data_IF_105601867144
#
_entry.id   IF_105601867144
#
_cell.length_a   1.000
_cell.length_b   1.000
_cell.length_c   1.000
_cell.angle_alpha   90.00
_cell.angle_beta   90.00
_cell.angle_gamma   90.00
#
_symmetry.space_group_name_H-M   'P 1'
#
loop_
_entity.id
_entity.type
_entity.pdbx_description
1 polymer ?
#
# COMPACT_ATOMS: atom_id res chain seq x y z
N UNK A 1 -20.89 3.32 7.94
CA UNK A 1 -19.82 3.40 7.05
C UNK A 1 -19.33 3.95 6.17
N UNK A 2 -18.74 5.03 5.92
CA UNK A 2 -18.43 5.92 5.40
C UNK A 2 -17.96 6.02 3.97
N UNK A 3 -18.10 6.75 2.94
CA UNK A 3 -18.41 6.74 1.15
C UNK A 3 -16.26 6.54 1.58
N UNK A 4 -15.90 7.64 2.44
CA UNK A 4 -14.54 7.90 2.60
C UNK A 4 -13.45 6.19 3.09
N UNK A 5 -14.40 5.69 4.21
CA UNK A 5 -13.85 4.23 4.65
C UNK A 5 -13.92 3.15 3.59
N UNK A 6 -14.75 3.65 2.81
CA UNK A 6 -14.79 2.20 1.44
C UNK A 6 -13.99 2.19 0.94
N UNK A 7 -13.77 3.98 0.13
CA UNK A 7 -12.82 4.51 -0.65
C UNK A 7 -11.13 3.88 -0.60
N UNK A 8 -11.09 3.78 1.41
CA UNK A 8 -9.18 3.93 1.14
C UNK A 8 -9.73 2.38 1.59
N UNK A 9 -9.94 1.75 1.46
CA UNK A 9 -9.78 0.26 1.16
C UNK A 9 -9.63 -0.65 0.07
N UNK A 10 -10.23 0.23 -0.98
CA UNK A 10 -10.13 0.06 -2.42
C UNK A 10 -8.49 0.33 -2.84
N UNK A 11 -8.15 1.46 -2.68
CA UNK A 11 -7.27 2.08 -2.40
C UNK A 11 -5.89 1.38 -1.90
N UNK A 12 -6.00 1.10 -0.62
CA UNK A 12 -5.32 0.31 -0.10
C UNK A 12 -5.28 -1.27 -1.18
N UNK A 13 -5.97 -1.53 -1.59
CA UNK A 13 -5.95 -3.23 -2.14
C UNK A 13 -5.02 -3.07 -3.46
N UNK A 14 -5.32 -1.57 -4.37
CA UNK A 14 -4.81 -1.57 -5.34
C UNK A 14 -2.74 -1.01 -4.87
N UNK A 15 -2.42 -0.26 -4.13
CA UNK A 15 -1.62 -0.10 -3.70
C UNK A 15 -0.29 -1.62 -2.87
N UNK A 16 -1.31 -2.57 -2.19
CA UNK A 16 -0.63 -3.73 -1.93
C UNK A 16 -0.58 -4.53 -3.14
N UNK A 17 -1.26 -4.29 -4.14
CA UNK A 17 -1.14 -5.04 -5.57
C UNK A 17 0.40 -4.18 -6.59
N UNK A 18 0.88 -3.31 -6.09
CA UNK A 18 1.66 -2.77 -6.56
C UNK A 18 2.88 -2.92 -6.30
N UNK A 19 2.58 -2.97 -4.66
CA UNK A 19 3.61 -3.83 -3.95
C UNK A 19 4.11 -5.56 -4.43
N UNK A 20 3.24 -6.22 -4.72
CA UNK A 20 3.41 -7.83 -4.93
C UNK A 20 3.67 -7.61 -5.97
N UNK A 21 3.63 -6.83 -7.39
CA UNK A 21 4.19 -6.59 -8.32
C UNK A 21 5.89 -6.58 -8.02
N UNK A 22 6.42 -5.62 -7.48
CA UNK A 22 7.87 -5.46 -6.93
C UNK A 22 8.59 -6.77 -6.27
N UNK A 23 7.63 -7.26 -5.30
CA UNK A 23 8.15 -8.60 -4.65
C UNK A 23 8.02 -9.92 -5.82
N UNK A 24 7.03 -9.78 -6.58
CA UNK A 24 6.70 -11.09 -7.65
C UNK A 24 8.30 -10.94 -8.69
N UNK A 25 8.68 -9.48 -8.94
CA UNK A 25 9.96 -9.06 -9.85
C UNK A 25 11.11 -9.42 -8.99
N UNK A 26 11.40 -9.95 -8.04
CA UNK A 26 12.71 -9.96 -6.98
C UNK A 26 12.53 -11.75 -6.81
N UNK A 27 12.20 -12.55 -7.00
CA UNK A 27 12.25 -14.02 -7.08
C UNK A 27 13.20 -14.06 -7.47
N UNK A 28 14.18 -15.31 -7.12
CA UNK A 28 13.44 -15.80 -5.45
C UNK A 28 13.87 -15.16 -4.66
N UNK A 29 14.98 -14.61 -4.43
CA UNK A 29 15.47 -13.49 -3.45
C UNK A 29 14.96 -12.97 -2.40
N UNK A 30 14.28 -12.28 -2.91
CA UNK A 30 13.10 -11.25 -2.65
C UNK A 30 14.19 -10.04 -2.59
N UNK A 31 15.33 -9.64 -2.94
CA UNK A 31 16.08 -8.50 -2.57
C UNK A 31 15.69 -7.31 -3.70
N UNK A 32 15.18 -6.13 -3.18
CA UNK A 32 15.04 -5.01 -3.30
C UNK A 32 16.07 -4.18 -4.00
N UNK A 33 16.51 -3.86 -5.27
CA UNK A 33 17.34 -2.70 -5.93
C UNK A 33 16.70 -1.51 -5.59
N UNK A 34 17.89 -0.28 -5.65
CA UNK A 34 17.78 0.71 -4.80
C UNK A 34 16.66 1.53 -5.19
N UNK A 35 16.12 1.65 -6.44
CA UNK A 35 14.95 1.64 -7.36
C UNK A 35 13.63 1.22 -6.80
N UNK A 36 13.89 -0.10 -6.71
CA UNK A 36 12.65 -0.85 -5.85
C UNK A 36 12.34 -0.58 -4.69
N UNK A 37 13.12 -0.47 -4.15
CA UNK A 37 12.88 0.88 -2.76
C UNK A 37 12.33 2.00 -2.88
N UNK A 38 12.76 2.59 -3.60
CA UNK A 38 12.59 4.11 -3.66
C UNK A 38 10.75 4.15 -4.16
N UNK A 39 10.44 2.98 -4.79
CA UNK A 39 9.38 2.42 -5.39
C UNK A 39 8.45 1.98 -4.09
N UNK A 40 8.69 1.27 -3.54
CA UNK A 40 8.16 0.39 -2.29
C UNK A 40 7.74 1.39 -1.34
N UNK A 41 8.67 2.46 -1.17
CA UNK A 41 8.90 3.65 0.25
C UNK A 41 7.42 4.63 -0.44
N UNK A 42 7.35 4.82 -1.22
CA UNK A 42 6.48 5.74 -2.45
C UNK A 42 4.96 5.25 -2.10
N UNK A 43 4.81 4.00 -2.27
CA UNK A 43 3.43 2.99 -2.32
C UNK A 43 3.21 2.94 -0.63
N UNK A 44 4.42 2.25 -0.06
CA UNK A 44 4.09 2.28 1.52
C UNK A 44 3.55 3.59 2.34
N UNK A 45 4.10 4.76 1.72
CA UNK A 45 3.68 6.02 2.45
C UNK A 45 2.00 6.49 1.64
N UNK A 46 1.73 6.20 0.44
CA UNK A 46 0.80 6.35 0.10
C UNK A 46 -0.44 5.05 0.98
N UNK A 47 -0.29 3.86 1.11
CA UNK A 47 -0.71 3.03 2.17
C UNK A 47 -1.17 3.84 3.67
N UNK A 48 -0.17 3.64 4.33
CA UNK A 48 -0.06 4.77 5.12
C UNK A 48 -1.36 5.43 5.39
N UNK A 49 -1.30 6.79 4.93
CA UNK A 49 -2.68 7.45 4.41
C UNK A 49 -4.07 7.07 4.49
N UNK A 50 -4.11 5.68 3.61
CA UNK A 50 -5.16 5.18 3.55
C UNK A 50 -5.42 4.63 5.05
N UNK A 51 -4.81 3.37 5.70
CA UNK A 51 -4.52 2.62 7.22
C UNK A 51 -5.11 4.79 7.96
N UNK A 52 -4.45 5.54 8.08
CA UNK A 52 -4.79 6.62 8.84
C UNK A 52 -6.59 7.13 8.64
N UNK A 53 -6.74 6.94 7.44
CA UNK A 53 -8.05 7.20 6.85
C UNK A 53 -9.31 6.08 7.95
N UNK A 54 -8.65 5.02 7.16
CA UNK A 54 -9.32 3.76 8.16
C UNK A 54 -9.58 3.69 9.47
N UNK A 55 -8.26 4.39 9.88
CA UNK A 55 -8.40 4.58 11.80
C UNK A 55 -9.37 5.72 12.11
N UNK A 56 -9.82 6.82 11.06
CA UNK A 56 -10.20 7.69 11.50
C UNK A 56 -11.69 7.27 11.69
N UNK A 57 -12.20 6.50 10.40
CA UNK A 57 -13.68 6.27 9.73
C UNK A 57 -14.32 4.97 10.51
N UNK A 58 -13.42 4.46 11.27
CA UNK A 58 -13.45 2.74 11.51
C UNK A 58 -13.78 2.90 13.26
N UNK A 59 -12.55 3.40 13.78
CA UNK A 59 -11.79 3.09 15.21
C UNK A 59 -12.63 4.20 16.13
N UNK A 60 -12.99 5.46 15.30
CA UNK A 60 -13.10 6.98 15.93
C UNK A 60 -15.03 7.13 17.04
#
# INVERSE_FOLDING_TARGET
MSKRAVDAVFQGLYLLTDIRGILRDTVPSHTLSDKQKQEAEKIIGKLEKQISILKEELLA
#
